data_IF_806403366796
#
_entry.id   IF_806403366796
#
_cell.length_a   1.000
_cell.length_b   1.000
_cell.length_c   1.000
_cell.angle_alpha   90.00
_cell.angle_beta   90.00
_cell.angle_gamma   90.00
#
_symmetry.space_group_name_H-M   'P 1'
#
loop_
_entity.id
_entity.type
_entity.pdbx_description
1 polymer ?
#
# COMPACT_ATOMS: atom_id res chain seq x y z
N UNK A 1 -10.99 -31.43 30.27
CA UNK A 1 -10.31 -29.87 29.58
C UNK A 1 -10.04 -29.04 30.42
N UNK A 2 -8.51 -28.81 30.21
CA UNK A 2 -7.66 -27.75 30.83
C UNK A 2 -8.84 -26.28 31.09
N UNK A 3 -8.53 -25.84 32.26
CA UNK A 3 -8.89 -24.49 32.44
C UNK A 3 -8.14 -23.64 30.72
N UNK A 4 -7.05 -23.61 31.07
CA UNK A 4 -6.24 -22.92 29.80
C UNK A 4 -7.04 -23.27 28.18
N UNK A 5 -7.37 -24.84 27.96
CA UNK A 5 -8.37 -25.04 26.45
C UNK A 5 -9.76 -24.63 26.89
N UNK A 6 -10.38 -23.84 27.58
CA UNK A 6 -11.43 -23.52 27.83
C UNK A 6 -12.00 -22.12 27.41
N UNK A 7 -10.53 -21.67 27.77
CA UNK A 7 -10.21 -20.24 27.93
C UNK A 7 -9.76 -19.52 26.56
N UNK A 8 -9.20 -20.52 26.01
CA UNK A 8 -8.82 -20.41 24.40
C UNK A 8 -10.07 -20.86 23.36
N UNK A 9 -10.87 -21.93 23.64
CA UNK A 9 -11.64 -21.78 22.86
C UNK A 9 -13.24 -20.89 22.83
N UNK A 10 -13.23 -20.21 23.88
CA UNK A 10 -14.27 -18.95 24.32
C UNK A 10 -13.11 -17.79 23.17
N UNK A 11 -12.57 -18.31 23.01
CA UNK A 11 -11.75 -16.62 22.27
C UNK A 11 -11.72 -17.17 21.25
N UNK A 12 -11.59 -18.20 20.41
CA UNK A 12 -11.44 -18.91 19.41
C UNK A 12 -13.16 -18.44 18.39
N UNK A 13 -13.91 -18.62 20.07
CA UNK A 13 -15.22 -18.45 19.16
C UNK A 13 -15.53 -17.04 18.77
N UNK A 14 -14.90 -16.06 19.64
CA UNK A 14 -15.36 -14.73 19.41
C UNK A 14 -14.54 -14.04 18.46
N UNK A 15 -12.98 -14.46 18.39
CA UNK A 15 -12.58 -14.60 17.36
C UNK A 15 -13.08 -14.64 16.00
N UNK A 16 -13.76 -15.57 16.09
CA UNK A 16 -14.17 -16.01 14.66
C UNK A 16 -15.61 -15.39 14.26
N UNK A 17 -16.63 -15.12 15.38
CA UNK A 17 -17.50 -13.67 14.86
C UNK A 17 -16.86 -12.42 14.48
N UNK A 18 -15.45 -12.01 14.80
CA UNK A 18 -15.15 -10.62 14.48
C UNK A 18 -14.20 -10.80 13.19
N UNK A 19 -13.89 -11.78 13.16
CA UNK A 19 -13.31 -11.74 11.24
C UNK A 19 -14.73 -11.79 10.40
N UNK A 20 -16.19 -12.69 10.69
CA UNK A 20 -17.21 -12.29 9.96
C UNK A 20 -17.80 -10.55 9.84
N UNK A 21 -17.81 -10.20 11.19
CA UNK A 21 -17.65 -8.76 11.33
C UNK A 21 -16.53 -7.92 10.52
N UNK A 22 -15.45 -8.27 10.37
CA UNK A 22 -14.57 -7.88 9.48
C UNK A 22 -15.04 -7.74 8.26
N UNK A 23 -15.70 -9.13 7.73
CA UNK A 23 -15.67 -9.52 6.43
C UNK A 23 -16.64 -8.66 6.30
N UNK A 24 -18.03 -8.73 6.55
CA UNK A 24 -18.95 -7.51 6.60
C UNK A 24 -18.88 -6.25 6.04
N UNK A 25 -17.92 -5.73 6.77
CA UNK A 25 -17.26 -4.26 6.88
C UNK A 25 -18.19 -3.79 8.42
N UNK A 26 -17.97 -4.48 9.08
CA UNK A 26 -18.41 -4.03 10.34
C UNK A 26 -16.90 -3.41 11.13
N UNK A 27 -16.29 -2.60 10.88
CA UNK A 27 -14.81 -2.32 11.19
C UNK A 27 -14.91 -2.39 12.32
N UNK A 28 -15.86 -1.39 13.10
CA UNK A 28 -16.16 -1.31 14.60
C UNK A 28 -16.07 -2.38 15.54
N UNK A 29 -17.01 -3.23 15.36
CA UNK A 29 -17.63 -4.42 15.57
C UNK A 29 -16.65 -5.38 15.79
N UNK A 30 -15.82 -5.07 14.76
CA UNK A 30 -14.79 -6.22 14.60
C UNK A 30 -14.09 -5.90 15.78
N UNK A 31 -13.41 -4.62 15.97
CA UNK A 31 -12.34 -4.18 17.00
C UNK A 31 -12.84 -4.46 18.13
N UNK A 32 -13.94 -4.69 18.94
CA UNK A 32 -14.72 -4.56 19.75
C UNK A 32 -14.31 -6.02 20.07
N UNK A 33 -14.89 -7.07 19.20
CA UNK A 33 -14.86 -8.49 19.02
C UNK A 33 -13.52 -8.77 19.56
N UNK A 34 -12.25 -8.51 18.40
CA UNK A 34 -11.16 -8.89 18.98
C UNK A 34 -10.70 -8.52 20.49
N UNK A 35 -11.22 -7.63 21.19
CA UNK A 35 -10.73 -6.46 22.03
C UNK A 35 -11.64 -8.12 23.32
N UNK A 36 -12.51 -8.13 23.09
CA UNK A 36 -12.86 -9.39 23.97
C UNK A 36 -12.23 -10.86 23.71
N UNK A 37 -12.16 -11.06 22.69
CA UNK A 37 -11.33 -12.04 22.52
C UNK A 37 -9.88 -12.34 23.06
N UNK A 38 -9.42 -11.12 23.09
CA UNK A 38 -7.95 -10.91 23.73
C UNK A 38 -8.06 -11.35 25.22
N UNK A 39 -8.93 -10.99 25.81
CA UNK A 39 -8.86 -11.02 27.00
C UNK A 39 -8.74 -12.24 27.92
N UNK A 40 -9.84 -13.50 26.95
CA UNK A 40 -9.64 -14.98 27.22
C UNK A 40 -8.34 -15.65 27.15
N UNK A 41 -7.67 -15.09 25.65
CA UNK A 41 -6.07 -15.40 25.48
C UNK A 41 -5.25 -14.84 26.45
N UNK A 42 -5.33 -13.76 27.02
CA UNK A 42 -4.24 -13.24 27.87
C UNK A 42 -4.31 -14.18 29.44
N UNK A 43 -5.75 -14.18 29.73
CA UNK A 43 -6.42 -15.32 30.79
C UNK A 43 -5.12 -16.76 30.39
N UNK A 44 -5.38 -17.22 29.43
CA UNK A 44 -4.91 -18.27 29.02
C UNK A 44 -3.72 -18.94 29.35
N UNK A 45 -2.93 -18.18 28.79
CA UNK A 45 -1.33 -17.29 28.72
C UNK A 45 -0.83 -17.31 29.59
N UNK A 46 -1.23 -16.17 30.58
CA UNK A 46 -1.04 -16.43 31.93
C UNK A 46 -0.48 -17.40 33.21
N UNK A 47 -1.44 -18.50 32.74
CA UNK A 47 -1.69 -19.41 33.26
C UNK A 47 -0.42 -20.64 33.59
N UNK A 48 0.21 -20.04 32.26
CA UNK A 48 1.54 -20.80 31.78
C UNK A 48 2.91 -20.06 31.82
N UNK A 49 3.49 -20.65 32.90
CA UNK A 49 4.77 -20.00 33.53
C UNK A 49 5.86 -20.24 32.37
N UNK A 50 6.64 -19.65 32.50
CA UNK A 50 8.07 -19.37 32.05
C UNK A 50 8.57 -21.18 32.01
N UNK A 51 8.76 -22.20 31.10
CA UNK A 51 9.18 -23.48 31.52
C UNK A 51 8.97 -24.16 30.04
N UNK A 52 9.81 -24.77 29.73
CA UNK A 52 10.19 -25.87 28.05
C UNK A 52 9.06 -26.82 28.06
N UNK A 53 8.74 -27.43 29.40
CA UNK A 53 7.46 -28.16 29.31
C UNK A 53 5.94 -27.55 28.82
N UNK A 54 5.73 -25.96 28.72
CA UNK A 54 4.53 -25.32 28.61
C UNK A 54 4.73 -24.74 27.32
N UNK A 55 5.75 -25.71 26.25
CA UNK A 55 5.88 -25.08 25.05
C UNK A 55 5.31 -25.97 24.38
N UNK A 56 4.76 -26.24 22.79
CA UNK A 56 4.55 -24.82 22.09
C UNK A 56 3.40 -23.68 22.99
N UNK A 57 2.37 -24.52 23.32
CA UNK A 57 1.19 -24.08 24.17
C UNK A 57 1.52 -22.95 24.48
N UNK A 58 2.27 -22.67 25.32
CA UNK A 58 2.21 -21.05 26.24
C UNK A 58 2.51 -20.01 24.81
N UNK A 59 3.57 -20.62 24.10
CA UNK A 59 4.10 -19.58 22.72
C UNK A 59 2.88 -19.18 21.63
N UNK A 60 2.14 -20.46 21.43
CA UNK A 60 0.96 -19.97 20.44
C UNK A 60 -0.35 -19.14 21.38
N UNK A 61 -0.42 -19.59 22.30
CA UNK A 61 -0.98 -18.96 23.80
C UNK A 61 -0.79 -17.32 23.17
N UNK A 62 0.60 -16.93 23.62
CA UNK A 62 0.94 -15.43 23.15
C UNK A 62 1.19 -14.63 22.19
N UNK A 63 1.25 -15.66 21.58
CA UNK A 63 1.05 -15.48 19.34
C UNK A 63 -0.11 -14.97 19.09
N UNK A 64 -1.54 -15.86 19.46
CA UNK A 64 -2.81 -15.62 19.40
C UNK A 64 -2.86 -14.39 20.38
N UNK A 65 -2.72 -14.41 21.48
CA UNK A 65 -2.96 -13.19 22.36
C UNK A 65 -2.67 -11.98 21.54
N UNK A 66 -1.20 -11.75 20.68
CA UNK A 66 -0.56 -10.53 19.90
C UNK A 66 -1.09 -10.38 18.45
N UNK A 67 -1.84 -11.37 18.17
CA UNK A 67 -2.55 -10.74 16.88
C UNK A 67 -3.94 -10.49 17.32
N UNK A 68 -4.44 -10.87 18.16
CA UNK A 68 -5.70 -10.09 18.99
C UNK A 68 -5.56 -8.94 19.11
N UNK A 69 -4.61 -8.32 19.96
CA UNK A 69 -4.35 -7.27 20.41
C UNK A 69 -4.18 -6.33 18.95
N UNK A 70 -3.13 -6.91 18.11
CA UNK A 70 -2.91 -6.35 16.90
C UNK A 70 -4.25 -5.81 16.32
N UNK A 71 -5.10 -6.66 16.08
CA UNK A 71 -6.81 -6.53 15.01
C UNK A 71 -7.42 -5.59 15.67
N UNK A 72 -7.24 -5.38 17.65
CA UNK A 72 -8.10 -4.82 18.07
C UNK A 72 -7.24 -2.95 18.15
N UNK A 73 -6.64 -2.95 17.66
CA UNK A 73 -5.35 -1.81 17.86
C UNK A 73 -4.76 -1.68 18.57
N UNK A 74 -4.55 -2.19 19.99
CA UNK A 74 -4.23 -2.53 21.08
C UNK A 74 -2.13 -2.48 20.99
N UNK A 75 -1.80 -1.94 19.90
CA UNK A 75 -0.10 -2.32 19.67
C UNK A 75 0.48 -2.54 20.62
N UNK A 76 0.36 -0.83 21.91
CA UNK A 76 1.31 -1.31 22.81
C UNK A 76 0.87 -2.65 23.95
N UNK A 77 -0.02 -3.40 23.49
CA UNK A 77 -0.10 -3.98 24.39
C UNK A 77 0.34 -5.87 23.64
N UNK A 78 0.13 -5.27 22.16
CA UNK A 78 0.53 -6.62 21.12
C UNK A 78 2.00 -6.54 21.41
N UNK A 79 2.54 -5.73 21.78
CA UNK A 79 4.32 -5.64 21.99
C UNK A 79 4.70 -5.86 22.91
N UNK A 80 3.82 -6.04 24.30
CA UNK A 80 4.31 -6.59 25.43
C UNK A 80 3.91 -7.72 25.82
N UNK A 81 2.86 -8.58 24.69
CA UNK A 81 2.39 -9.99 24.72
C UNK A 81 3.42 -10.96 24.10
N UNK A 82 3.86 -10.15 22.61
CA UNK A 82 5.39 -10.48 22.08
C UNK A 82 6.54 -11.01 22.70
N UNK A 83 6.75 -9.90 23.48
CA UNK A 83 7.94 -10.06 24.13
C UNK A 83 8.12 -11.01 25.38
N UNK A 84 6.62 -11.40 25.68
CA UNK A 84 6.62 -12.25 26.85
C UNK A 84 6.21 -13.80 26.05
N UNK A 85 5.76 -14.18 25.00
CA UNK A 85 6.24 -15.05 23.97
C UNK A 85 7.62 -15.42 24.01
N UNK A 86 8.12 -14.41 23.44
CA UNK A 86 10.23 -14.57 23.10
C UNK A 86 10.64 -14.64 24.23
N UNK A 87 10.11 -14.24 25.19
CA UNK A 87 11.38 -14.58 26.67
C UNK A 87 10.89 -15.63 26.82
N UNK A 88 10.13 -16.81 26.53
CA UNK A 88 9.95 -18.42 26.91
C UNK A 88 11.04 -18.80 25.87
N UNK A 89 10.58 -20.59 25.98
CA UNK A 89 11.44 -21.22 24.81
C UNK A 89 10.43 -21.37 23.52
N UNK A 90 10.15 -20.60 22.58
CA UNK A 90 9.32 -20.89 21.27
C UNK A 90 10.04 -21.46 20.26
N UNK A 91 9.41 -22.68 19.61
CA UNK A 91 10.02 -23.26 18.70
C UNK A 91 10.17 -22.49 17.70
N UNK A 92 11.00 -22.79 16.63
CA UNK A 92 11.83 -21.77 15.52
C UNK A 92 10.73 -21.07 14.81
N UNK A 93 9.62 -21.79 14.26
CA UNK A 93 8.28 -21.70 13.38
C UNK A 93 7.72 -20.58 14.58
N UNK A 94 7.33 -21.03 15.69
CA UNK A 94 6.43 -19.78 15.97
C UNK A 94 7.40 -18.75 16.76
N UNK A 95 8.15 -18.78 16.94
CA UNK A 95 10.04 -17.95 17.17
C UNK A 95 9.55 -16.45 15.60
N UNK A 96 9.52 -17.25 14.66
CA UNK A 96 10.22 -16.49 13.65
C UNK A 96 8.39 -15.83 12.97
N UNK A 97 6.77 -16.26 13.28
CA UNK A 97 6.03 -15.74 13.38
C UNK A 97 5.66 -14.73 14.68
N UNK A 98 6.16 -14.79 15.82
CA UNK A 98 6.56 -13.65 16.58
C UNK A 98 7.21 -12.68 16.34
N UNK A 99 8.08 -12.65 15.77
CA UNK A 99 9.49 -11.51 14.92
C UNK A 99 8.33 -11.12 14.23
N UNK A 100 8.23 -11.49 13.05
CA UNK A 100 6.97 -11.03 12.44
C UNK A 100 5.70 -10.03 12.88
N UNK A 101 5.43 -10.37 13.56
CA UNK A 101 4.35 -10.06 14.00
C UNK A 101 4.78 -8.71 14.69
N UNK A 102 5.69 -8.81 15.58
CA UNK A 102 6.78 -8.14 16.18
C UNK A 102 7.18 -6.69 15.30
N UNK A 103 7.40 -6.66 13.71
CA UNK A 103 7.78 -5.82 13.01
C UNK A 103 6.47 -5.20 12.69
N UNK A 104 5.26 -5.82 12.30
CA UNK A 104 3.70 -5.49 12.24
C UNK A 104 3.38 -4.31 13.50
N UNK A 105 3.22 -4.68 14.64
CA UNK A 105 2.92 -4.19 15.56
C UNK A 105 3.94 -2.75 16.03
N UNK A 106 5.35 -2.80 15.72
CA UNK A 106 6.00 -1.48 15.50
C UNK A 106 6.09 -0.93 14.67
N UNK A 107 5.78 -1.19 13.24
CA UNK A 107 5.20 -0.64 11.99
C UNK A 107 4.06 0.18 12.65
N UNK A 108 2.81 -0.31 13.08
CA UNK A 108 1.65 0.33 13.41
C UNK A 108 1.96 1.41 14.35
N UNK A 109 2.66 1.23 15.34
CA UNK A 109 3.11 1.77 16.21
C UNK A 109 3.68 3.10 16.08
N UNK A 110 4.75 3.39 15.00
CA UNK A 110 5.02 4.07 14.04
C UNK A 110 4.45 4.64 13.50
N UNK A 111 3.36 4.26 12.76
CA UNK A 111 2.18 5.27 12.24
C UNK A 111 1.60 5.79 13.36
N UNK A 112 1.06 5.43 14.46
CA UNK A 112 0.59 6.29 15.58
C UNK A 112 1.34 6.82 16.37
N UNK A 113 1.82 7.99 15.48
CA UNK A 113 2.58 9.27 15.78
C UNK A 113 2.37 10.13 17.22
N UNK A 114 2.68 9.68 18.64
CA UNK A 114 2.64 10.34 19.65
C UNK A 114 3.84 11.52 19.24
N UNK A 115 3.18 12.26 19.34
CA UNK A 115 3.98 14.24 19.09
C UNK A 115 3.79 14.49 18.08
N UNK A 116 3.17 14.38 17.16
CA UNK A 116 2.84 15.16 16.28
C UNK A 116 1.55 15.55 15.98
N UNK A 117 1.48 16.65 15.84
CA UNK A 117 -0.40 17.18 14.98
C UNK A 117 -0.63 16.51 14.06
N UNK A 118 -0.73 16.13 13.05
CA UNK A 118 -1.55 15.94 11.86
C UNK A 118 -2.36 16.86 11.34
N UNK A 119 -2.30 17.85 10.41
CA UNK A 119 -3.33 18.86 10.43
C UNK A 119 -4.26 17.49 9.15
N UNK A 120 -5.49 18.60 9.34
CA UNK A 120 -6.49 17.13 8.07
C UNK A 120 -5.68 17.42 6.64
N UNK A 121 -4.96 18.52 6.37
CA UNK A 121 -4.53 18.62 4.65
C UNK A 121 -2.96 17.69 4.86
N UNK A 122 -2.82 17.14 5.78
CA UNK A 122 -1.19 16.49 6.04
C UNK A 122 -1.30 14.80 5.83
N UNK A 123 -0.72 13.72 5.45
CA UNK A 123 -0.25 12.79 5.51
C UNK A 123 1.46 12.69 5.67
N UNK A 124 1.77 10.96 5.96
CA UNK A 124 3.10 10.83 5.95
C UNK A 124 3.05 9.57 5.26
N UNK A 125 4.03 9.41 4.39
CA UNK A 125 4.07 8.04 4.13
C UNK A 125 5.55 7.87 4.79
N UNK A 126 5.43 6.05 5.40
CA UNK A 126 6.45 5.54 5.95
C UNK A 126 6.94 4.24 5.19
N UNK A 127 8.07 4.08 5.39
CA UNK A 127 9.17 3.30 4.68
C UNK A 127 9.28 2.17 5.89
N UNK A 128 9.40 0.80 5.46
CA UNK A 128 9.89 0.04 6.24
C UNK A 128 10.58 -1.86 5.56
N UNK A 129 11.25 -1.87 6.37
CA UNK A 129 12.22 -2.96 5.54
C UNK A 129 13.53 -3.16 5.80
N UNK A 130 14.74 -3.88 4.60
CA UNK A 130 15.84 -4.51 5.27
C UNK A 130 16.74 -3.09 5.03
N UNK A 131 16.34 -1.93 4.01
CA UNK A 131 17.27 -0.93 3.29
C UNK A 131 16.84 0.15 4.58
N UNK A 132 16.01 0.15 5.03
CA UNK A 132 14.92 1.23 6.68
C UNK A 132 16.40 0.63 7.63
N UNK A 133 16.76 1.91 8.13
CA UNK A 133 16.98 2.21 9.28
C UNK A 133 16.97 3.01 10.63
N UNK A 134 17.24 3.46 11.74
CA UNK A 134 16.39 4.62 12.54
C UNK A 134 16.82 6.03 11.54
N UNK A 135 15.30 6.05 11.01
CA UNK A 135 15.78 7.87 10.09
C UNK A 135 16.57 7.57 8.96
N UNK A 136 16.74 6.66 8.04
CA UNK A 136 17.38 6.77 6.79
C UNK A 136 16.69 5.82 6.46
N UNK A 137 16.75 5.72 4.78
CA UNK A 137 16.14 4.55 3.86
C UNK A 137 17.52 4.88 2.91
N UNK A 138 17.66 4.39 2.08
CA UNK A 138 17.97 4.08 0.24
C UNK A 138 17.36 5.50 -0.23
N UNK A 139 17.60 6.36 -1.17
CA UNK A 139 17.59 7.38 -1.56
C UNK A 139 16.49 6.93 -2.89
N UNK A 140 16.85 5.97 -3.18
CA UNK A 140 16.39 5.36 -4.90
C UNK A 140 14.86 5.06 -4.03
N UNK A 141 14.78 4.20 -3.56
CA UNK A 141 13.27 3.45 -3.27
C UNK A 141 12.61 4.80 -2.24
N UNK A 142 12.85 5.68 -2.11
CA UNK A 142 11.97 6.80 -1.57
C UNK A 142 11.48 7.38 -2.92
N UNK A 143 12.66 8.37 -3.50
CA UNK A 143 11.95 9.15 -4.60
C UNK A 143 11.48 8.32 -5.81
N UNK A 144 11.67 7.04 -5.73
CA UNK A 144 10.73 6.70 -7.15
C UNK A 144 9.46 6.62 -6.47
N UNK A 145 8.87 6.36 -4.93
CA UNK A 145 7.83 6.35 -4.55
C UNK A 145 6.71 7.70 -3.95
N UNK A 146 7.85 8.82 -3.55
CA UNK A 146 7.67 10.03 -4.02
C UNK A 146 7.09 10.63 -5.18
N UNK A 147 7.90 9.86 -6.53
CA UNK A 147 7.46 10.49 -7.69
C UNK A 147 6.00 10.12 -8.08
N UNK A 148 5.90 8.66 -7.72
CA UNK A 148 4.52 7.86 -7.73
C UNK A 148 3.46 8.48 -6.77
N UNK A 149 3.84 8.88 -5.67
CA UNK A 149 2.51 9.27 -5.29
C UNK A 149 2.13 10.67 -5.44
N UNK A 150 3.36 11.88 -5.54
CA UNK A 150 2.87 12.73 -6.64
C UNK A 150 2.18 12.54 -7.82
N UNK A 151 2.16 11.83 -8.88
CA UNK A 151 1.79 11.64 -9.72
C UNK A 151 0.23 10.66 -9.46
N UNK A 152 -0.26 10.26 -8.41
CA UNK A 152 -1.36 9.60 -8.02
C UNK A 152 -1.91 10.71 -7.36
N UNK A 153 -1.79 11.67 -6.72
CA UNK A 153 -2.36 12.54 -5.93
C UNK A 153 -2.80 13.28 -7.14
N UNK A 154 -2.22 14.34 -8.55
CA UNK A 154 -2.52 15.05 -9.13
C UNK A 154 -3.23 14.64 -9.80
N UNK A 155 -3.36 12.96 -10.23
CA UNK A 155 -4.29 12.26 -11.27
C UNK A 155 -5.71 11.91 -10.41
N UNK A 156 -5.65 12.32 -8.64
CA UNK A 156 -6.76 12.17 -7.92
C UNK A 156 -7.37 13.29 -8.12
N UNK A 157 -7.15 14.24 -7.65
CA UNK A 157 -7.53 15.66 -7.98
C UNK A 157 -7.86 16.16 -9.48
N UNK A 158 -7.70 15.80 -10.46
CA UNK A 158 -8.45 15.68 -12.13
C UNK A 158 -9.23 15.03 -12.05
N UNK A 159 -9.52 13.86 -11.51
CA UNK A 159 -10.33 13.20 -11.21
C UNK A 159 -11.49 13.48 -10.99
N UNK A 160 -11.64 13.99 -9.56
CA UNK A 160 -12.61 14.81 -8.71
C UNK A 160 -13.20 15.53 -9.13
N UNK A 161 -11.96 16.68 -10.37
CA UNK A 161 -13.08 17.98 -10.52
C UNK A 161 -13.36 17.26 -12.07
N UNK A 162 -13.41 16.12 -12.41
CA UNK A 162 -14.38 15.46 -13.60
C UNK A 162 -13.36 15.49 -14.54
N UNK A 163 -12.32 16.05 -14.92
CA UNK A 163 -11.19 16.07 -16.00
C UNK A 163 -11.14 14.89 -16.73
N UNK A 164 -10.96 14.83 -18.20
CA UNK A 164 -10.35 13.67 -18.89
C UNK A 164 -9.27 13.20 -18.60
N UNK A 165 -9.15 11.88 -19.12
CA UNK A 165 -7.58 11.48 -18.59
C UNK A 165 -6.65 12.41 -19.18
N UNK A 166 -5.84 12.41 -18.69
CA UNK A 166 -4.43 13.45 -19.36
C UNK A 166 -3.61 12.77 -20.20
N UNK A 167 -3.63 12.09 -21.36
CA UNK A 167 -2.57 11.06 -21.88
C UNK A 167 -1.30 11.92 -22.06
N UNK A 168 -1.29 12.88 -22.63
CA UNK A 168 -0.03 13.74 -22.94
C UNK A 168 0.47 15.48 -21.76
N UNK A 169 1.62 15.73 -21.82
CA UNK A 169 1.77 16.77 -21.35
C UNK A 169 2.06 17.47 -19.47
N UNK A 170 1.94 18.34 -19.34
CA UNK A 170 2.70 18.68 -17.53
C UNK A 170 1.01 18.36 -16.56
N UNK A 171 0.98 18.51 -15.65
CA UNK A 171 -0.60 19.10 -15.13
C UNK A 171 -0.78 20.17 -15.04
N UNK A 172 -2.07 20.67 -15.37
CA UNK A 172 -2.39 22.40 -15.81
C UNK A 172 -2.07 22.99 -14.59
N UNK A 173 -1.64 24.21 -14.67
CA UNK A 173 -0.72 24.88 -13.98
C UNK A 173 -2.59 25.83 -12.67
N UNK A 174 -3.25 25.94 -13.41
CA UNK A 174 -4.15 26.04 -12.92
C UNK A 174 -4.73 25.23 -10.94
N UNK A 175 -4.28 23.70 -11.70
CA UNK A 175 -4.06 23.00 -10.90
C UNK A 175 -2.76 22.56 -9.58
N UNK A 176 -1.64 22.70 -10.10
CA UNK A 176 -0.47 23.37 -9.55
C UNK A 176 -0.71 24.08 -8.46
N UNK A 177 -1.30 25.29 -8.67
CA UNK A 177 -1.58 26.33 -7.76
C UNK A 177 -2.85 26.08 -6.76
N UNK A 178 -3.61 25.67 -7.32
CA UNK A 178 -4.72 25.50 -6.23
C UNK A 178 -4.22 24.11 -5.16
N UNK A 179 -3.82 23.19 -5.46
CA UNK A 179 -3.33 21.74 -5.01
C UNK A 179 -1.90 21.87 -5.23
N UNK A 180 -0.79 22.21 -4.33
CA UNK A 180 0.42 22.09 -4.92
C UNK A 180 0.60 20.63 -3.65
N UNK A 181 1.57 19.96 -3.77
CA UNK A 181 1.84 19.30 -2.93
C UNK A 181 3.19 19.30 -2.54
N UNK A 182 3.40 19.40 -1.12
CA UNK A 182 4.71 20.14 -0.27
C UNK A 182 5.08 19.08 0.12
N UNK A 183 6.56 18.56 0.38
CA UNK A 183 7.38 17.87 1.54
C UNK A 183 7.59 18.74 2.70
N UNK A 184 7.60 18.51 3.91
CA UNK A 184 7.12 19.14 5.12
C UNK A 184 8.33 18.54 6.14
N UNK A 185 8.57 17.57 6.29
CA UNK A 185 9.57 16.88 7.13
C UNK A 185 9.97 15.53 6.87
N UNK A 186 11.02 15.22 7.02
CA UNK A 186 11.32 13.98 7.52
C UNK A 186 11.67 13.31 8.68
N UNK A 187 10.83 12.60 9.64
CA UNK A 187 10.50 11.98 10.78
C UNK A 187 11.34 10.86 11.02
N UNK A 188 11.99 10.79 12.25
CA UNK A 188 13.16 9.39 12.49
C UNK A 188 12.41 8.95 13.24
N UNK A 189 12.70 7.56 13.28
CA UNK A 189 12.37 6.22 13.74
C UNK A 189 11.99 4.70 13.16
N UNK A 190 11.24 5.15 11.61
CA UNK A 190 11.40 4.76 10.86
C UNK A 190 11.32 5.78 9.62
N UNK A 191 11.96 5.55 8.78
CA UNK A 191 12.49 6.93 7.51
C UNK A 191 10.66 7.01 6.88
N UNK A 192 10.69 8.34 7.27
CA UNK A 192 9.14 8.78 7.36
C UNK A 192 9.00 10.24 6.78
N UNK A 193 7.99 10.77 5.60
CA UNK A 193 8.17 11.72 4.79
C UNK A 193 6.73 12.56 4.95
N UNK A 194 6.63 13.04 5.38
CA UNK A 194 5.42 14.02 5.85
C UNK A 194 4.99 15.08 4.33
N UNK A 195 3.93 14.93 3.59
CA UNK A 195 3.80 15.94 2.90
C UNK A 195 2.51 16.43 3.05
N UNK A 196 2.48 17.41 2.70
CA UNK A 196 0.80 18.35 2.75
C UNK A 196 0.87 19.26 1.81
N UNK A 197 -0.46 19.63 1.57
CA UNK A 197 -1.47 19.86 0.38
C UNK A 197 -1.82 21.49 0.77
N UNK A 198 -1.12 22.13 0.11
CA UNK A 198 -1.01 24.01 0.12
C UNK A 198 -2.12 24.38 -0.81
N UNK A 199 -2.78 24.95 -0.22
CA UNK A 199 -3.71 26.20 -1.55
C UNK A 199 -2.96 27.56 -1.19
N UNK A 200 -3.67 28.55 -2.26
CA UNK A 200 -3.28 29.56 -2.47
C UNK A 200 -4.00 30.62 -1.06
N UNK A 201 -3.33 31.15 -0.72
CA UNK A 201 -4.00 32.10 0.75
C UNK A 201 -5.44 32.66 0.03
N UNK A 202 -6.59 32.08 0.95
CA UNK A 202 -8.32 33.21 0.59
C UNK A 202 -8.18 34.52 0.86
N UNK A 203 -7.23 35.33 0.88
CA UNK A 203 -7.01 36.71 0.87
C UNK A 203 -7.28 37.11 -0.44
N UNK A 204 -6.97 36.73 -1.73
CA UNK A 204 -7.64 36.77 -3.44
C UNK A 204 -8.98 36.63 -3.67
N UNK A 205 -9.78 36.44 -2.40
CA UNK A 205 -11.70 36.57 -2.91
C UNK A 205 -12.33 38.18 -2.81
N UNK A 206 -11.13 38.99 -3.30
CA UNK A 206 -11.61 40.27 -3.23
C UNK A 206 -12.17 40.76 -4.86
N UNK A 207 -12.14 39.82 -5.67
CA UNK A 207 -12.91 40.04 -7.18
C UNK A 207 -14.33 39.05 -7.29
N UNK A 208 -15.20 39.35 -7.44
CA UNK A 208 -16.47 39.04 -7.53
C UNK A 208 -16.87 37.85 -8.09
N UNK A 209 -16.39 37.91 -9.62
CA UNK A 209 -16.31 37.46 -11.39
C UNK A 209 -15.43 35.68 -10.83
N UNK A 210 -14.33 35.72 -9.91
CA UNK A 210 -13.85 33.98 -10.35
C UNK A 210 -14.84 33.19 -10.33
N UNK A 211 -15.60 32.54 -11.37
CA UNK A 211 -16.22 31.39 -11.23
C UNK A 211 -15.93 30.55 -9.88
N UNK A 212 -16.92 30.02 -9.57
CA UNK A 212 -17.12 29.06 -8.17
C UNK A 212 -16.37 27.68 -8.93
N UNK A 213 -15.11 27.69 -8.95
CA UNK A 213 -14.76 26.56 -9.02
C UNK A 213 -15.32 25.46 -8.12
N UNK A 214 -15.32 23.96 -8.45
CA UNK A 214 -15.65 23.26 -7.12
C UNK A 214 -15.26 22.87 -6.36
N UNK A 215 -14.90 23.51 -5.39
CA UNK A 215 -13.77 23.39 -3.86
C UNK A 215 -13.83 22.21 -3.54
N UNK A 216 -13.00 21.03 -4.19
CA UNK A 216 -12.36 20.03 -3.64
C UNK A 216 -11.67 20.12 -2.43
N UNK A 217 -11.75 19.84 -1.24
CA UNK A 217 -11.21 20.32 0.51
C UNK A 217 -9.70 19.26 -0.07
N UNK A 218 -8.68 19.29 0.72
CA UNK A 218 -7.66 19.10 0.56
C UNK A 218 -8.00 17.67 1.60
N UNK A 219 -8.17 17.35 2.01
CA UNK A 219 -8.48 16.18 3.13
C UNK A 219 -9.39 15.40 2.07
N UNK A 220 -10.47 15.66 1.40
CA UNK A 220 -11.15 14.68 0.36
C UNK A 220 -10.41 14.08 -0.10
N UNK A 221 -9.09 14.97 -1.24
CA UNK A 221 -8.05 14.32 -2.21
C UNK A 221 -7.31 12.81 -1.07
N UNK A 222 -6.67 13.53 -0.07
CA UNK A 222 -6.32 12.55 0.47
C UNK A 222 -7.16 11.39 1.62
N UNK A 223 -8.32 11.76 1.73
CA UNK A 223 -9.31 10.64 1.78
C UNK A 223 -9.50 9.68 0.68
N UNK A 224 -9.34 10.11 -0.03
CA UNK A 224 -10.12 9.30 -1.50
C UNK A 224 -8.89 8.90 -1.68
N UNK A 225 -7.47 8.99 -1.79
CA UNK A 225 -6.31 8.59 -1.56
C UNK A 225 -6.29 7.00 -1.07
N UNK A 226 -6.63 7.16 0.33
CA UNK A 226 -6.24 6.13 1.19
C UNK A 226 -7.49 5.26 0.83
N UNK A 227 -9.20 5.84 0.69
CA UNK A 227 -9.89 4.83 0.53
C UNK A 227 -9.38 3.66 -0.70
N UNK A 228 -8.93 4.07 -1.66
CA UNK A 228 -8.30 3.24 -2.65
C UNK A 228 -7.38 2.54 -2.24
N UNK A 229 -6.17 2.82 -1.37
CA UNK A 229 -5.25 1.96 -0.76
C UNK A 229 -5.84 0.50 -0.14
N UNK A 230 -7.26 1.07 1.00
CA UNK A 230 -7.32 0.16 1.19
C UNK A 230 -8.09 -0.96 0.58
N UNK A 231 -9.30 -0.47 -0.49
CA UNK A 231 -9.79 -1.46 -1.67
C UNK A 231 -8.41 -2.23 -2.30
N UNK A 232 -7.70 -1.76 -2.71
CA UNK A 232 -6.48 -2.48 -3.13
C UNK A 232 -6.08 -3.64 -2.14
N UNK A 233 -5.54 -3.00 -0.96
CA UNK A 233 -5.34 -3.56 -0.24
C UNK A 233 -5.97 -4.93 0.40
N UNK A 234 -7.30 -4.75 0.27
CA UNK A 234 -8.31 -6.07 0.76
C UNK A 234 -9.30 -6.68 -0.31
N UNK A 235 -8.22 -6.47 -1.72
CA UNK A 235 -8.92 -7.68 -2.84
C UNK A 235 -10.02 -7.20 -3.09
N UNK A 236 -10.77 -6.27 -2.77
CA UNK A 236 -11.57 -5.78 -3.32
C UNK A 236 -12.29 -4.90 -4.74
N UNK A 237 -11.48 -5.93 -5.98
CA UNK A 237 -11.14 -4.78 -7.19
C UNK A 237 -12.78 -4.27 -7.75
N UNK A 238 -14.02 -5.24 -7.05
CA UNK A 238 -15.14 -4.59 -8.01
C UNK A 238 -15.42 -3.47 -7.36
N UNK A 239 -15.16 -3.06 -5.83
CA UNK A 239 -16.24 -1.86 -5.20
C UNK A 239 -14.70 -1.11 -5.12
N UNK A 240 -13.48 -1.18 -5.81
CA UNK A 240 -12.34 -0.23 -5.61
C UNK A 240 -12.99 -0.03 -7.89
N UNK A 241 -13.29 -0.69 -9.05
CA UNK A 241 -13.55 -0.07 -9.94
C UNK A 241 -14.75 0.86 -10.28
N UNK A 242 -15.99 0.63 -8.87
CA UNK A 242 -16.73 1.27 -8.96
C UNK A 242 -16.56 2.58 -9.00
N UNK A 243 -15.27 3.18 -8.07
CA UNK A 243 -15.01 4.32 -7.88
C UNK A 243 -14.43 4.97 -8.68
N UNK A 244 -14.12 4.59 -10.15
CA UNK A 244 -14.02 4.92 -11.44
C UNK A 244 -14.84 5.09 -12.68
N UNK A 245 -14.98 6.73 -12.70
CA UNK A 245 -15.96 6.65 -13.67
C UNK A 245 -14.92 6.36 -14.95
N UNK A 246 -14.20 6.47 -15.26
CA UNK A 246 -13.25 6.18 -16.23
C UNK A 246 -11.80 5.58 -16.21
N UNK A 247 -12.18 4.25 -17.02
CA UNK A 247 -11.53 3.30 -17.14
C UNK A 247 -9.91 3.44 -16.92
N UNK A 248 -9.56 4.32 -18.19
CA UNK A 248 -7.95 4.91 -17.56
C UNK A 248 -7.35 5.40 -16.39
N UNK A 249 -7.89 5.94 -15.52
CA UNK A 249 -8.23 6.62 -14.16
C UNK A 249 -7.72 5.20 -13.55
N UNK A 250 -8.63 4.41 -13.57
CA UNK A 250 -8.63 3.35 -12.54
C UNK A 250 -7.53 2.33 -13.31
N UNK A 251 -7.14 2.26 -14.22
CA UNK A 251 -5.65 1.45 -14.73
C UNK A 251 -4.66 1.84 -14.13
N UNK A 252 -4.55 3.68 -14.56
CA UNK A 252 -3.59 4.33 -13.83
C UNK A 252 -3.63 4.33 -12.21
N UNK A 253 -4.25 4.47 -11.90
CA UNK A 253 -4.44 4.06 -10.18
C UNK A 253 -3.92 2.45 -9.87
N UNK A 254 -4.14 1.22 -10.53
CA UNK A 254 -3.70 0.42 -10.46
C UNK A 254 -2.31 0.44 -10.13
N UNK A 255 -2.19 0.66 -11.28
CA UNK A 255 -0.24 0.61 -12.21
C UNK A 255 0.49 1.20 -10.94
N UNK A 256 0.02 2.26 -10.70
CA UNK A 256 1.04 3.65 -9.63
C UNK A 256 1.02 2.59 -8.29
N UNK A 257 -0.31 2.33 -8.22
CA UNK A 257 -0.16 1.55 -6.43
C UNK A 257 0.61 0.08 -6.41
N UNK A 258 1.05 -0.50 -7.89
CA UNK A 258 1.87 -1.72 -7.60
C UNK A 258 3.22 -1.01 -7.83
N UNK A 259 3.32 -0.18 -8.42
CA UNK A 259 5.00 0.89 -8.46
C UNK A 259 5.40 1.24 -6.71
N UNK A 260 4.23 1.54 -5.90
CA UNK A 260 4.15 2.23 -4.47
C UNK A 260 5.04 0.80 -3.52
N UNK A 261 3.65 -0.23 -4.18
CA UNK A 261 3.56 -1.66 -3.26
C UNK A 261 5.32 -2.14 -2.68
N UNK A 262 5.28 -2.73 -1.83
CA UNK A 262 6.60 -3.57 -1.41
C UNK A 262 7.16 -4.17 -2.21
N UNK A 263 8.24 -4.38 -2.74
CA UNK A 263 8.77 -5.16 -3.70
C UNK A 263 9.51 -6.58 -3.29
N UNK A 264 8.92 -6.71 -1.54
CA UNK A 264 9.11 -7.50 -0.28
C UNK A 264 11.03 -8.29 -0.16
N UNK A 265 11.96 -7.27 -0.56
CA UNK A 265 13.28 -7.83 -0.29
C UNK A 265 13.68 -6.29 0.96
N UNK A 266 13.71 -5.28 -0.31
CA UNK A 266 14.35 -4.24 0.71
C UNK A 266 13.06 -3.15 1.01
N UNK A 267 12.36 -3.21 0.86
CA UNK A 267 11.21 -3.06 1.12
C UNK A 267 9.84 -3.59 1.61
N UNK A 268 9.67 -3.83 2.57
CA UNK A 268 8.36 -5.04 3.55
C UNK A 268 7.08 -4.21 3.28
N UNK A 269 6.91 -3.37 3.31
CA UNK A 269 6.03 -2.38 3.99
C UNK A 269 6.16 -0.93 3.48
N UNK A 270 4.82 -0.26 3.51
CA UNK A 270 4.80 1.03 2.79
C UNK A 270 3.34 1.14 3.99
N UNK A 271 3.67 2.42 4.48
CA UNK A 271 2.85 3.08 5.51
C UNK A 271 2.09 4.19 5.11
N UNK A 272 0.88 4.63 5.35
CA UNK A 272 0.26 6.29 4.82
C UNK A 272 -0.29 6.22 6.39
N UNK A 273 -0.45 7.12 6.80
CA UNK A 273 -1.34 8.01 7.57
C UNK A 273 -1.70 9.39 7.53
N UNK A 274 -3.07 9.35 7.71
CA UNK A 274 -3.94 10.83 7.96
C UNK A 274 -4.65 11.06 9.10
N UNK A 275 -4.60 12.25 9.27
CA UNK A 275 -6.50 12.59 10.55
C UNK A 275 -7.47 12.85 9.63
N UNK A 276 -8.14 12.42 9.90
CA UNK A 276 -9.93 12.46 9.50
C UNK A 276 -10.41 12.44 10.65
N UNK A 277 -11.43 13.37 10.95
CA UNK A 277 -12.52 13.60 12.05
C UNK A 277 -11.39 13.40 13.43
N UNK A 278 -10.48 13.76 13.60
CA UNK A 278 -9.53 14.13 14.54
C UNK A 278 -8.70 12.69 14.58
N UNK A 279 -9.01 12.06 14.32
CA UNK A 279 -8.60 9.87 14.67
C UNK A 279 -8.24 10.09 13.01
N UNK A 280 -6.54 9.62 13.58
CA UNK A 280 -5.56 8.90 12.93
C UNK A 280 -6.23 7.79 12.34
N UNK A 281 -5.99 7.61 10.68
CA UNK A 281 -6.12 6.80 9.67
C UNK A 281 -5.27 5.93 9.29
N UNK A 282 -4.32 5.10 9.54
CA UNK A 282 -3.11 4.53 8.96
C UNK A 282 -3.87 3.62 8.29
N UNK A 283 -3.37 2.93 6.84
CA UNK A 283 -3.21 2.30 5.83
C UNK A 283 -1.79 2.08 5.70
N UNK A 284 -1.76 0.26 5.56
CA UNK A 284 -0.48 -0.11 5.37
C UNK A 284 -0.44 -0.99 3.59
N UNK A 285 0.06 -0.85 2.68
CA UNK A 285 0.04 -1.68 1.33
C UNK A 285 1.38 -2.51 2.03
N UNK A 286 0.97 -4.02 1.78
CA UNK A 286 1.81 -5.30 2.25
C UNK A 286 1.69 -6.10 1.35
N UNK A 287 1.28 -5.90 0.05
CA UNK A 287 0.81 -7.13 -1.02
C UNK A 287 2.26 -6.72 -1.65
N UNK A 288 2.56 -7.72 -2.24
CA UNK A 288 4.10 -8.08 -2.73
C UNK A 288 3.15 -7.40 -4.92
N UNK A 289 4.51 -7.01 -5.22
CA UNK A 289 4.31 -6.46 -6.15
C UNK A 289 3.61 -7.40 -7.39
N UNK A 290 3.78 -8.89 -7.83
CA UNK A 290 3.49 -10.24 -8.36
C UNK A 290 2.76 -10.42 -8.06
N UNK A 291 2.23 -10.37 -6.73
CA UNK A 291 0.37 -10.89 -6.32
C UNK A 291 -1.00 -10.08 -6.61
N UNK A 292 -0.31 -8.88 -7.04
CA UNK A 292 -1.30 -8.16 -7.86
C UNK A 292 -2.22 -8.23 -9.14
N UNK A 293 -3.49 -8.72 -9.09
CA UNK A 293 -4.05 -9.22 -10.96
C UNK A 293 -3.69 -7.85 -11.43
N UNK A 294 -3.54 -8.29 -12.97
CA UNK A 294 -3.28 -7.91 -14.23
C UNK A 294 -4.54 -6.74 -14.43
N UNK A 295 -3.81 -5.42 -14.76
CA UNK A 295 -4.11 -4.54 -15.37
C UNK A 295 -5.46 -4.90 -16.47
N UNK A 296 -4.82 -5.87 -17.59
CA UNK A 296 -5.39 -5.95 -18.69
C UNK A 296 -5.98 -7.17 -18.96
N UNK A 297 -7.45 -7.42 -19.25
CA UNK A 297 -8.42 -8.29 -20.00
C UNK A 297 -9.15 -9.29 -18.56
N UNK A 298 -10.33 -8.74 -18.33
CA UNK A 298 -11.30 -9.67 -17.82
C UNK A 298 -11.58 -11.16 -18.97
N UNK A 299 -11.25 -11.21 -19.88
CA UNK A 299 -11.74 -12.43 -20.63
C UNK A 299 -10.67 -14.02 -20.62
N UNK A 300 -9.58 -13.41 -20.21
CA UNK A 300 -8.62 -14.61 -20.76
C UNK A 300 -8.59 -14.98 -19.22
N UNK A 301 -9.05 -16.42 -19.58
CA UNK A 301 -8.93 -17.44 -18.56
C UNK A 301 -8.04 -17.57 -17.88
N UNK A 302 -7.63 -17.45 -16.88
CA UNK A 302 -6.19 -17.53 -15.64
C UNK A 302 -5.14 -18.50 -16.16
N UNK A 303 -6.42 -19.45 -16.60
CA UNK A 303 -5.76 -21.06 -16.88
C UNK A 303 -4.76 -21.30 -18.44
N UNK A 304 -5.19 -19.92 -19.43
CA UNK A 304 -4.45 -20.38 -20.42
C UNK A 304 -3.12 -18.91 -20.55
N UNK A 305 -3.40 -18.09 -19.28
CA UNK A 305 -2.38 -16.76 -19.19
C UNK A 305 -0.74 -17.33 -18.74
N UNK A 306 -1.14 -18.27 -17.92
CA UNK A 306 0.53 -18.65 -17.32
C UNK A 306 1.44 -19.44 -18.18
N UNK A 307 0.66 -19.87 -19.48
CA UNK A 307 1.25 -20.99 -20.63
C UNK A 307 2.14 -19.58 -21.11
N UNK A 308 2.20 -18.17 -21.24
CA UNK A 308 2.40 -17.25 -22.01
C UNK A 308 3.19 -16.04 -21.49
N UNK A 309 3.57 -16.02 -20.51
CA UNK A 309 4.33 -15.39 -19.58
C UNK A 309 5.81 -14.71 -20.18
N UNK A 310 6.23 -13.48 -20.11
CA UNK A 310 7.99 -13.54 -20.32
C UNK A 310 8.30 -12.90 -18.79
N UNK A 311 9.27 -12.62 -18.75
CA UNK A 311 10.40 -12.13 -18.28
C UNK A 311 11.30 -11.63 -19.21
N UNK A 312 11.74 -10.05 -19.53
CA UNK A 312 12.84 -9.57 -20.25
C UNK A 312 13.24 -8.37 -19.13
N UNK A 313 14.85 -8.72 -19.36
CA UNK A 313 15.58 -7.73 -18.63
C UNK A 313 16.60 -6.71 -19.90
N UNK A 314 16.52 -5.55 -20.01
CA UNK A 314 17.06 -4.92 -20.74
C UNK A 314 17.01 -3.03 -20.37
N UNK A 315 17.47 -2.25 -21.27
CA UNK A 315 17.35 -1.56 -21.68
C UNK A 315 16.36 -0.54 -22.21
N UNK A 316 15.50 0.11 -21.29
CA UNK A 316 14.06 0.95 -21.97
C UNK A 316 14.60 1.87 -22.96
N UNK A 317 14.48 1.63 -24.08
CA UNK A 317 15.51 2.61 -25.50
C UNK A 317 14.58 3.58 -25.88
N UNK A 318 12.83 3.07 -25.75
CA UNK A 318 12.04 3.83 -26.52
C UNK A 318 10.62 3.99 -25.76
N UNK A 319 10.10 4.96 -25.66
CA UNK A 319 8.48 4.97 -25.11
C UNK A 319 7.70 6.19 -25.78
N UNK A 320 6.61 5.28 -26.52
CA UNK A 320 5.81 6.41 -27.42
C UNK A 320 4.53 5.85 -27.20
N UNK A 321 3.91 7.05 -26.84
CA UNK A 321 2.24 7.06 -26.83
C UNK A 321 1.45 7.68 -27.81
N UNK A 322 0.75 7.04 -28.34
CA UNK A 322 0.21 7.32 -29.95
C UNK A 322 -1.18 8.69 -29.50
N UNK A 323 -1.43 8.85 -30.59
CA UNK A 323 -2.38 10.03 -30.16
C UNK A 323 -3.67 9.22 -30.02
N UNK A 324 -3.98 8.44 -31.03
CA UNK A 324 -5.36 7.66 -31.18
C UNK A 324 -4.66 5.91 -30.49
N UNK A 325 -5.52 5.49 -30.08
CA UNK A 325 -5.60 4.19 -29.25
C UNK A 325 -5.88 3.73 -27.92
N UNK A 326 -5.94 2.56 -27.54
CA UNK A 326 -5.46 2.34 -25.75
C UNK A 326 -4.26 1.47 -25.55
N UNK A 327 -3.34 2.07 -27.05
CA UNK A 327 -1.62 0.75 -26.69
C UNK A 327 -0.60 2.18 -26.97
N UNK A 328 -0.02 2.59 -26.05
CA UNK A 328 1.46 2.55 -26.64
C UNK A 328 2.18 1.41 -26.73
N UNK A 329 3.47 1.86 -26.85
CA UNK A 329 4.94 0.52 -27.88
C UNK A 329 6.08 1.34 -26.83
N UNK A 330 6.85 0.44 -26.36
CA UNK A 330 8.03 0.46 -25.54
C UNK A 330 9.10 -0.96 -26.63
N UNK A 331 9.99 0.22 -26.58
CA UNK A 331 11.41 -0.88 -27.43
C UNK A 331 12.18 -1.17 -25.98
N UNK A 332 12.66 -2.47 -25.87
CA UNK A 332 13.57 -3.11 -24.70
C UNK A 332 14.39 -3.38 -25.36
N UNK A 333 15.72 -3.03 -25.64
CA UNK A 333 17.11 -3.85 -25.47
C UNK A 333 17.46 -4.60 -24.85
N UNK A 334 17.59 -6.14 -24.69
CA UNK A 334 18.10 -7.14 -24.09
C UNK A 334 19.83 -6.93 -24.19
N UNK A 335 19.89 -7.16 -22.55
CA UNK A 335 21.25 -7.03 -22.17
C UNK A 335 21.92 -8.46 -22.46
N UNK A 336 21.46 -9.14 -22.75
CA UNK A 336 21.91 -10.74 -23.15
C UNK A 336 22.41 -11.16 -24.58
N UNK A 337 21.26 -10.91 -25.38
CA UNK A 337 21.23 -10.71 -26.87
C UNK A 337 21.58 -10.22 -27.44
N UNK A 338 21.55 -8.91 -27.17
CA UNK A 338 21.18 -7.32 -28.02
C UNK A 338 19.66 -7.33 -28.77
N UNK A 339 18.74 -8.06 -28.76
CA UNK A 339 17.53 -7.98 -29.30
C UNK A 339 16.93 -7.20 -29.25
N UNK A 340 15.85 -6.38 -29.86
CA UNK A 340 15.07 -5.33 -29.27
C UNK A 340 14.22 -6.00 -29.60
N UNK A 341 13.19 -5.60 -28.22
CA UNK A 341 11.72 -6.56 -28.19
C UNK A 341 10.62 -5.07 -28.14
N UNK A 342 9.26 -5.33 -28.61
CA UNK A 342 8.73 -4.55 -28.64
C UNK A 342 7.55 -4.43 -27.92
N UNK A 343 6.96 -4.14 -27.02
CA UNK A 343 5.98 -4.37 -26.02
C UNK A 343 4.96 -3.49 -26.49
N UNK A 344 3.33 -3.84 -25.93
CA UNK A 344 2.62 -2.82 -26.13
C UNK A 344 2.45 -2.71 -24.93
N UNK A 345 1.55 -1.37 -24.05
CA UNK A 345 1.57 -1.24 -22.80
C UNK A 345 0.17 -0.22 -22.82
N UNK A 346 -1.11 -0.14 -22.37
CA UNK A 346 -2.07 0.30 -22.10
C UNK A 346 -1.56 1.88 -21.65
N UNK A 347 -2.61 2.60 -22.32
CA UNK A 347 -1.73 4.54 -22.46
C UNK A 347 -1.95 4.81 -21.07
N UNK A 348 -2.94 4.72 -20.01
CA UNK A 348 -2.69 4.76 -19.08
C UNK A 348 -1.83 4.61 -18.36
N UNK A 349 -0.84 3.41 -18.43
CA UNK A 349 0.54 3.47 -17.59
C UNK A 349 1.56 4.15 -18.32
N UNK A 350 1.97 4.26 -20.06
CA UNK A 350 2.94 4.85 -20.67
C UNK A 350 3.39 6.12 -20.06
N UNK A 351 2.56 7.17 -19.24
CA UNK A 351 3.48 8.62 -18.82
C UNK A 351 4.33 8.18 -17.13
N UNK A 352 3.01 7.82 -16.05
CA UNK A 352 3.15 8.03 -15.04
C UNK A 352 4.28 6.33 -14.45
N UNK A 353 3.64 5.35 -15.29
CA UNK A 353 4.82 3.86 -15.05
C UNK A 353 5.88 3.78 -15.30
N UNK A 354 5.37 3.81 -16.90
CA UNK A 354 6.57 3.73 -17.55
C UNK A 354 7.87 4.50 -18.05
N UNK A 355 6.82 5.37 -19.06
CA UNK A 355 7.98 6.85 -19.09
C UNK A 355 9.00 7.20 -17.98
N UNK A 356 9.03 7.14 -16.69
CA UNK A 356 10.19 7.00 -15.55
C UNK A 356 11.20 6.71 -16.05
N UNK A 357 10.77 5.56 -16.75
CA UNK A 357 11.99 4.27 -16.87
C UNK A 357 12.68 4.77 -18.32
N UNK A 358 12.55 6.05 -19.13
CA UNK A 358 12.98 5.77 -19.90
C UNK A 358 15.15 6.00 -20.21
N UNK A 359 15.61 5.27 -21.10
CA UNK A 359 16.77 5.38 -20.88
C UNK A 359 17.66 4.03 -19.42
N UNK A 360 16.94 3.89 -18.63
CA UNK A 360 17.22 2.84 -17.63
C UNK A 360 17.15 1.42 -17.95
N UNK A 361 17.92 0.23 -16.94
CA UNK A 361 17.81 -0.82 -17.16
C UNK A 361 16.57 -1.21 -16.28
N UNK A 362 16.07 -1.73 -16.80
CA UNK A 362 14.69 -2.50 -16.63
C UNK A 362 14.47 -4.02 -16.39
N UNK A 363 13.33 -4.57 -15.99
CA UNK A 363 12.90 -5.78 -15.85
C UNK A 363 11.54 -5.72 -16.13
N UNK A 364 10.89 -6.42 -16.80
CA UNK A 364 10.01 -6.39 -17.63
C UNK A 364 9.19 -7.67 -17.78
N UNK A 365 8.06 -8.03 -16.98
CA UNK A 365 7.29 -8.92 -17.07
C UNK A 365 5.69 -8.57 -17.45
N UNK A 366 5.47 -9.40 -18.46
CA UNK A 366 4.29 -9.51 -19.13
C UNK A 366 3.92 -10.99 -19.75
N UNK A 367 2.48 -10.86 -20.70
CA UNK A 367 2.11 -11.66 -21.71
C UNK A 367 2.12 -11.55 -22.65
N UNK A 368 2.37 -12.77 -23.42
CA UNK A 368 1.79 -13.19 -25.17
C UNK A 368 0.49 -13.42 -25.55
N UNK A 369 0.11 -12.38 -26.40
CA UNK A 369 -1.16 -12.46 -27.42
C UNK A 369 -0.77 -12.72 -29.07
N UNK A 370 -0.83 -13.95 -29.27
CA UNK A 370 0.00 -14.16 -30.30
C UNK A 370 1.44 -13.96 -30.49
N UNK A 371 1.88 -13.15 -31.24
CA UNK A 371 3.25 -12.52 -31.43
C UNK A 371 3.50 -11.00 -30.91
N UNK A 372 2.36 -10.68 -30.29
CA UNK A 372 2.14 -9.42 -29.39
C UNK A 372 3.17 -9.49 -27.62
N UNK A 373 3.62 -8.67 -27.70
CA UNK A 373 4.29 -8.82 -25.87
C UNK A 373 3.56 -7.69 -24.85
N UNK A 374 2.77 -7.79 -24.23
CA UNK A 374 1.96 -7.25 -23.19
C UNK A 374 2.75 -6.67 -22.10
N UNK A 375 2.49 -5.69 -21.49
CA UNK A 375 3.09 -5.12 -20.16
C UNK A 375 2.06 -5.34 -19.28
N UNK A 376 2.55 -6.20 -18.05
CA UNK A 376 1.66 -6.02 -16.92
C UNK A 376 2.61 -5.53 -16.10
N UNK A 377 4.26 -5.77 -15.61
CA UNK A 377 5.06 -4.77 -14.45
C UNK A 377 6.66 -4.71 -15.03
N UNK A 378 6.53 -3.10 -14.62
CA UNK A 378 8.21 -3.03 -15.34
C UNK A 378 8.89 -2.73 -13.44
N UNK A 379 9.78 -2.81 -13.69
CA UNK A 379 10.65 -2.31 -12.58
C UNK A 379 12.49 -2.08 -12.69
N UNK A 380 12.78 -1.45 -11.65
CA UNK A 380 14.48 -1.27 -12.11
C UNK A 380 15.18 -2.32 -12.17
N UNK A 381 15.94 -2.45 -12.47
CA UNK A 381 17.10 -3.49 -12.48
C UNK A 381 18.37 -3.05 -12.05
N UNK A 382 18.23 -3.23 -10.67
CA UNK A 382 19.68 -2.40 -9.33
C UNK A 382 20.28 -3.76 -9.67
N UNK A 383 21.13 -3.63 -10.78
CA UNK A 383 22.62 -4.54 -10.44
C UNK A 383 23.75 -4.17 -10.16
#
# INVERSE_FOLDING_TARGET
MSKVETLHNKAMDIAEEAFLAKKTGEEQKAIELFGNALIYEQEAASLLNIAKQNEPTRSILYRSSAALAHNSHQFDLAERLISNGLAGFPPNEIKEELKNLYEDVNFMRHLSIKGLSLTNDQWIMSLYGNCTSFGATAADHLMMRVDRISALFYRTVERLLKLPYRIHGGVNKEIRENFGLYINAFVPRSFAVSFQIGRPDPQLKLFPNCKKQKQIEPSEVINEVLNCFELFENDKPVELKERFDDEFYYENFVGLAKQMAPDGEDIKIVGFNSKTNGKERPVALRKKRKSIPRVADDNVSKSAVEQNEYNLTGTLMHANTPLKGNFGSVKLRSLDDKVTHNILVPISLMKDVVQPFYEEDVIIQGHKIGKKLFLDEISPNHK
#
